data_IF_416016563712
#
_entry.id   IF_416016563712
#
_cell.length_a   1.000
_cell.length_b   1.000
_cell.length_c   1.000
_cell.angle_alpha   90.00
_cell.angle_beta   90.00
_cell.angle_gamma   90.00
#
_symmetry.space_group_name_H-M   'P 1'
#
loop_
_entity.id
_entity.type
_entity.pdbx_description
1 polymer ?
#
# COMPACT_ATOMS: atom_id res chain seq x y z
N UNK A 1 19.18 -23.18 70.57
CA UNK A 1 17.94 -23.81 70.39
C UNK A 1 16.83 -22.72 69.70
N UNK A 2 16.73 -22.83 68.22
CA UNK A 2 16.20 -22.93 66.97
C UNK A 2 14.56 -22.84 67.31
N UNK A 3 13.22 -22.40 66.65
CA UNK A 3 13.13 -22.34 65.55
C UNK A 3 11.78 -21.13 65.27
N UNK A 4 11.76 -20.42 64.35
CA UNK A 4 11.53 -20.83 62.91
C UNK A 4 10.55 -19.89 62.18
N UNK A 5 10.73 -19.29 61.22
CA UNK A 5 10.08 -18.24 60.76
C UNK A 5 9.00 -19.35 59.69
N UNK A 6 7.24 -18.09 59.97
CA UNK A 6 6.40 -18.66 59.10
C UNK A 6 6.12 -17.45 58.14
N UNK A 7 6.38 -17.58 57.17
CA UNK A 7 6.83 -15.91 56.11
C UNK A 7 6.21 -16.28 54.59
N UNK A 8 5.72 -17.59 54.92
CA UNK A 8 5.19 -18.29 53.07
C UNK A 8 3.79 -18.19 52.91
N UNK A 9 3.02 -18.30 53.70
CA UNK A 9 1.55 -18.67 53.38
C UNK A 9 0.67 -17.26 52.93
N UNK A 10 1.30 -16.22 52.86
CA UNK A 10 0.07 -14.64 52.35
C UNK A 10 0.63 -14.30 50.75
N UNK A 11 2.18 -14.56 50.45
CA UNK A 11 2.43 -14.67 49.33
C UNK A 11 1.79 -15.87 47.88
N UNK A 12 1.54 -16.73 48.38
CA UNK A 12 0.99 -17.73 47.82
C UNK A 12 -1.06 -17.58 47.29
N UNK A 13 -1.12 -16.96 48.02
CA UNK A 13 -2.76 -16.61 48.16
C UNK A 13 -2.99 -15.42 47.27
N UNK A 14 -2.44 -14.49 47.20
CA UNK A 14 -2.27 -13.18 46.46
C UNK A 14 -2.13 -13.43 44.95
N UNK A 15 -1.06 -14.22 44.86
CA UNK A 15 -0.79 -14.62 43.58
C UNK A 15 -2.09 -15.59 43.17
N UNK A 16 -2.42 -16.79 43.37
CA UNK A 16 -3.49 -17.83 42.78
C UNK A 16 -4.91 -16.92 42.63
N UNK A 17 -5.18 -15.44 43.79
CA UNK A 17 -6.44 -14.64 43.30
C UNK A 17 -6.49 -13.81 42.12
N UNK A 18 -4.91 -13.30 41.60
CA UNK A 18 -4.80 -12.10 40.68
C UNK A 18 -5.01 -13.04 39.51
N UNK A 19 -4.08 -14.39 39.98
CA UNK A 19 -4.24 -15.41 38.55
C UNK A 19 -6.19 -15.64 38.02
N UNK A 20 -6.79 -16.06 39.19
CA UNK A 20 -7.63 -16.96 38.83
C UNK A 20 -8.61 -15.43 38.24
N UNK A 21 -8.60 -13.99 38.40
CA UNK A 21 -9.38 -13.09 38.03
C UNK A 21 -8.67 -12.49 36.41
N UNK A 22 -7.80 -12.84 36.53
CA UNK A 22 -6.89 -12.93 35.32
C UNK A 22 -7.41 -13.88 33.90
N UNK A 23 -7.60 -15.25 34.43
CA UNK A 23 -7.83 -15.89 33.63
C UNK A 23 -9.21 -16.07 33.11
N UNK A 24 -9.95 -16.41 34.00
CA UNK A 24 -11.74 -15.55 33.93
C UNK A 24 -11.91 -14.41 33.10
N UNK A 25 -11.22 -12.99 33.04
CA UNK A 25 -11.22 -12.12 32.00
C UNK A 25 -11.05 -12.65 30.52
N UNK A 26 -9.37 -13.17 30.69
CA UNK A 26 -9.31 -13.81 29.75
C UNK A 26 -9.51 -14.58 28.80
N UNK A 27 -10.41 -16.36 29.36
CA UNK A 27 -11.50 -17.11 29.28
C UNK A 27 -12.24 -16.37 28.34
N UNK A 28 -13.09 -15.46 28.99
CA UNK A 28 -14.52 -14.91 28.49
C UNK A 28 -14.18 -14.03 26.98
N UNK A 29 -13.08 -13.05 26.73
CA UNK A 29 -12.67 -12.50 25.07
C UNK A 29 -12.21 -13.76 24.76
N UNK A 30 -10.90 -14.65 24.84
CA UNK A 30 -10.70 -15.88 23.93
C UNK A 30 -12.07 -16.85 23.66
N UNK A 31 -13.15 -17.14 23.83
CA UNK A 31 -14.61 -17.76 24.18
C UNK A 31 -15.72 -16.85 22.86
N UNK A 32 -15.16 -15.19 22.76
CA UNK A 32 -15.79 -14.48 21.65
C UNK A 32 -14.81 -14.26 20.99
N UNK A 33 -13.91 -14.68 20.84
CA UNK A 33 -12.76 -14.60 19.48
C UNK A 33 -13.32 -15.79 18.11
N UNK A 34 -13.47 -15.22 17.11
CA UNK A 34 -14.06 -16.30 16.18
C UNK A 34 -12.36 -16.85 15.89
N UNK A 35 -12.56 -17.49 15.74
CA UNK A 35 -11.34 -19.17 15.41
C UNK A 35 -12.21 -19.37 13.78
N UNK A 36 -10.65 -18.48 13.03
CA UNK A 36 -10.97 -19.62 11.32
C UNK A 36 -9.58 -19.64 11.05
N UNK A 37 -9.70 -20.99 9.96
CA UNK A 37 -8.68 -21.37 9.79
C UNK A 37 -7.69 -20.14 8.84
N UNK A 38 -6.53 -20.43 8.70
CA UNK A 38 -5.56 -19.73 8.22
C UNK A 38 -5.72 -19.17 6.58
N UNK A 39 -6.44 -20.46 5.60
CA UNK A 39 -6.48 -20.13 4.45
C UNK A 39 -7.80 -19.38 4.26
N UNK A 40 -8.90 -19.73 5.17
CA UNK A 40 -9.69 -18.72 5.16
C UNK A 40 -10.20 -17.29 5.45
N UNK A 41 -8.98 -16.56 5.80
CA UNK A 41 -9.00 -15.44 6.59
C UNK A 41 -9.27 -14.15 5.76
N UNK A 42 -8.29 -14.46 4.90
CA UNK A 42 -8.77 -13.51 3.62
C UNK A 42 -9.93 -13.36 2.70
N UNK A 43 -10.60 -15.10 2.05
CA UNK A 43 -12.19 -15.04 2.08
C UNK A 43 -13.33 -14.30 2.92
N UNK A 44 -12.78 -14.56 4.10
CA UNK A 44 -13.55 -14.27 5.44
C UNK A 44 -13.32 -12.02 5.37
N UNK A 45 -12.75 -12.09 4.83
CA UNK A 45 -12.43 -10.20 5.33
C UNK A 45 -12.89 -9.67 4.32
N UNK A 46 -12.61 -10.53 2.86
CA UNK A 46 -13.43 -9.66 1.73
C UNK A 46 -14.53 -9.81 1.54
N UNK A 47 -15.17 -10.42 2.61
CA UNK A 47 -16.72 -11.07 2.53
C UNK A 47 -17.56 -9.94 3.39
N UNK A 48 -16.75 -9.88 4.71
CA UNK A 48 -16.89 -8.77 5.84
C UNK A 48 -17.03 -7.16 5.21
N UNK A 49 -15.86 -7.11 4.05
CA UNK A 49 -15.99 -6.02 3.16
C UNK A 49 -16.84 -5.73 2.59
N UNK A 50 -17.11 -6.71 1.74
CA UNK A 50 -18.46 -6.89 0.75
C UNK A 50 -19.53 -6.31 1.43
N UNK A 51 -20.05 -6.86 2.76
CA UNK A 51 -21.26 -6.69 3.32
C UNK A 51 -21.61 -4.77 4.23
N UNK A 52 -20.63 -4.51 4.36
CA UNK A 52 -20.20 -3.38 4.78
C UNK A 52 -19.62 -2.08 3.91
N UNK A 53 -19.23 -1.87 2.56
CA UNK A 53 -19.01 -1.21 2.16
C UNK A 53 -20.22 -0.31 1.21
N UNK A 54 -20.64 0.81 1.49
CA UNK A 54 -21.35 1.63 0.55
C UNK A 54 -20.84 1.12 -0.75
N UNK A 55 -22.49 1.16 -1.27
CA UNK A 55 -22.76 0.66 -2.63
C UNK A 55 -22.01 1.68 -3.93
N UNK A 56 -21.33 1.30 -4.82
CA UNK A 56 -20.94 2.06 -5.93
C UNK A 56 -20.67 1.87 -6.93
N UNK A 57 -20.25 2.44 -8.16
CA UNK A 57 -20.61 2.28 -9.62
C UNK A 57 -18.96 1.72 -9.87
N UNK A 58 -18.60 0.23 -9.72
CA UNK A 58 -17.41 -0.14 -10.22
C UNK A 58 -17.34 -1.07 -11.08
N UNK A 59 -16.53 -1.18 -11.89
CA UNK A 59 -16.24 -2.77 -13.17
C UNK A 59 -15.74 -3.41 -12.07
N UNK A 60 -15.73 -4.81 -12.63
CA UNK A 60 -15.04 -5.82 -11.38
C UNK A 60 -13.47 -5.74 -11.25
N UNK A 61 -12.65 -5.01 -12.18
CA UNK A 61 -11.49 -4.86 -11.75
C UNK A 61 -11.18 -4.20 -10.77
N UNK A 62 -11.88 -2.64 -10.65
CA UNK A 62 -11.80 -1.48 -10.08
C UNK A 62 -12.41 -2.10 -8.29
N UNK A 63 -13.42 -2.64 -8.31
CA UNK A 63 -14.02 -3.19 -7.11
C UNK A 63 -12.93 -4.10 -6.63
N UNK A 64 -12.16 -4.76 -7.34
CA UNK A 64 -11.05 -5.59 -6.43
C UNK A 64 -9.50 -4.89 -6.06
N UNK A 65 -9.61 -3.64 -6.16
CA UNK A 65 -8.80 -2.44 -5.84
C UNK A 65 -9.29 -2.54 -5.08
N UNK A 66 -10.30 -1.79 -4.72
CA UNK A 66 -11.31 -0.73 -3.60
C UNK A 66 -10.93 -1.59 -2.57
N UNK A 67 -11.61 -2.75 -2.70
CA UNK A 67 -11.74 -3.95 -1.58
C UNK A 67 -10.20 -4.23 -1.47
N UNK A 68 -9.16 -3.95 -2.22
CA UNK A 68 -7.89 -4.71 -1.52
C UNK A 68 -7.38 -3.58 -0.64
N UNK A 69 -7.74 -2.05 -0.59
CA UNK A 69 -7.12 -0.90 -0.06
C UNK A 69 -8.00 -0.86 1.10
N UNK A 70 -9.45 -1.02 1.42
CA UNK A 70 -10.15 -1.44 2.01
C UNK A 70 -9.42 -2.43 3.37
N UNK A 71 -9.36 -3.36 3.02
CA UNK A 71 -8.80 -4.75 3.42
C UNK A 71 -7.48 -4.26 4.31
N UNK A 72 -6.24 -3.45 3.30
CA UNK A 72 -5.22 -3.20 3.95
C UNK A 72 -4.90 -2.12 4.71
N UNK A 73 -5.74 -1.13 5.23
CA UNK A 73 -6.06 -0.10 5.74
C UNK A 73 -7.49 -0.03 6.72
N UNK A 74 -8.03 -0.99 6.39
CA UNK A 74 -9.07 -0.98 7.57
C UNK A 74 -9.92 -0.19 7.51
N UNK A 75 -9.79 0.93 6.50
CA UNK A 75 -10.99 2.39 5.93
C UNK A 75 -11.74 2.41 4.72
N UNK A 76 -12.96 2.75 5.06
CA UNK A 76 -14.32 2.08 4.00
C UNK A 76 -14.10 3.18 3.08
N UNK A 77 -13.69 4.54 3.52
CA UNK A 77 -13.40 5.89 2.95
C UNK A 77 -12.74 5.77 0.93
N UNK A 78 -12.32 4.46 1.24
CA UNK A 78 -11.58 4.38 0.10
C UNK A 78 -12.58 3.55 -0.92
N UNK A 79 -13.79 3.44 -0.62
CA UNK A 79 -14.67 3.05 -1.45
C UNK A 79 -15.25 4.44 -2.38
N UNK A 80 -15.00 5.27 -1.78
CA UNK A 80 -15.67 6.95 -2.42
C UNK A 80 -14.42 7.98 -2.71
N UNK A 81 -13.40 8.05 -2.18
CA UNK A 81 -11.94 8.71 -2.80
C UNK A 81 -10.89 8.17 -3.69
N UNK A 82 -11.27 6.50 -3.97
CA UNK A 82 -10.48 6.20 -5.11
C UNK A 82 -10.65 6.65 -6.60
N UNK A 83 -10.09 7.43 -7.62
CA UNK A 83 -10.12 8.07 -8.19
C UNK A 83 -9.75 6.63 -9.79
N UNK A 84 -10.29 6.09 -10.80
CA UNK A 84 -9.76 5.93 -12.16
C UNK A 84 -9.97 6.37 -12.85
N UNK A 85 -9.08 6.45 -13.53
CA UNK A 85 -8.95 7.27 -14.95
C UNK A 85 -9.48 5.75 -15.84
N UNK A 86 -10.17 6.46 -17.33
CA UNK A 86 -11.04 5.82 -17.97
C UNK A 86 -10.48 4.28 -18.23
N UNK A 87 -11.07 3.33 -18.55
CA UNK A 87 -10.31 2.00 -18.26
C UNK A 87 -8.86 1.69 -17.54
N UNK A 88 -8.42 2.36 -16.76
CA UNK A 88 -7.56 2.26 -15.84
C UNK A 88 -6.81 0.75 -15.69
N UNK A 89 -7.79 0.24 -14.96
CA UNK A 89 -7.56 -1.25 -14.43
C UNK A 89 -7.31 -2.07 -15.85
N UNK A 90 -7.80 -1.97 -17.01
CA UNK A 90 -7.79 -2.74 -17.81
C UNK A 90 -6.41 -2.83 -18.65
N UNK A 91 -5.92 -0.87 -18.84
CA UNK A 91 -4.68 -0.81 -19.34
C UNK A 91 -3.71 -1.49 -18.23
N UNK A 92 -3.88 -1.40 -17.35
CA UNK A 92 -2.56 -1.59 -16.07
C UNK A 92 -2.39 -3.67 -16.32
N UNK A 93 -3.55 -3.60 -16.22
CA UNK A 93 -3.62 -5.48 -16.34
C UNK A 93 -3.23 -5.83 -18.06
N UNK A 94 -3.64 -5.21 -18.69
CA UNK A 94 -3.13 -5.90 -20.22
C UNK A 94 -1.53 -5.32 -20.25
N UNK A 95 -1.16 -4.06 -19.94
CA UNK A 95 0.51 -4.13 -19.35
C UNK A 95 1.27 -5.10 -19.21
N UNK A 96 0.33 -5.44 -17.87
CA UNK A 96 1.36 -6.72 -16.80
C UNK A 96 1.06 -8.25 -17.93
N UNK A 97 0.34 -8.26 -18.21
CA UNK A 97 0.06 -9.17 -19.29
C UNK A 97 0.57 -9.29 -20.30
N UNK A 98 1.52 -8.14 -20.83
CA UNK A 98 1.82 -8.19 -22.28
C UNK A 98 3.21 -9.23 -22.72
N UNK A 99 3.53 -9.70 -21.17
CA UNK A 99 4.51 -10.45 -21.63
C UNK A 99 6.22 -9.99 -21.76
N UNK A 100 6.09 -8.35 -21.61
CA UNK A 100 7.48 -7.56 -22.07
C UNK A 100 8.18 -7.01 -21.24
N UNK A 101 7.86 -7.41 -19.98
CA UNK A 101 8.48 -7.09 -18.70
C UNK A 101 7.96 -5.86 -18.09
N UNK A 102 8.28 -5.18 -17.29
CA UNK A 102 7.58 -4.01 -16.61
C UNK A 102 8.33 -3.79 -15.58
N UNK A 103 8.52 -2.63 -15.30
CA UNK A 103 9.11 -1.74 -13.89
C UNK A 103 8.57 -1.15 -13.15
N UNK A 104 7.64 -1.40 -11.35
CA UNK A 104 7.19 -0.59 -10.69
C UNK A 104 8.58 0.15 -10.21
N UNK A 105 8.14 1.35 -10.29
CA UNK A 105 9.24 2.24 -9.37
C UNK A 105 8.43 3.48 -8.00
N UNK A 106 8.91 2.80 -6.68
CA UNK A 106 8.07 3.35 -5.96
C UNK A 106 9.07 4.39 -5.74
N UNK A 107 8.28 5.27 -4.55
CA UNK A 107 9.31 6.61 -4.30
C UNK A 107 9.45 6.14 -2.54
N UNK A 108 9.51 4.98 -2.03
CA UNK A 108 9.64 4.45 -0.73
C UNK A 108 9.80 2.49 -1.03
N UNK A 109 10.84 2.55 0.18
CA UNK A 109 11.46 1.16 0.58
C UNK A 109 10.25 0.33 0.95
N UNK A 110 9.18 1.22 1.93
CA UNK A 110 8.03 0.28 2.61
C UNK A 110 7.56 -0.40 1.27
N UNK A 111 6.97 1.11 0.17
CA UNK A 111 6.00 0.57 -1.22
C UNK A 111 6.72 -0.79 -1.79
N UNK A 112 7.89 -0.66 -1.83
CA UNK A 112 8.87 -1.87 -2.63
C UNK A 112 8.78 -2.95 -1.67
N UNK A 113 8.60 -3.01 -0.48
CA UNK A 113 8.79 -4.32 0.55
C UNK A 113 7.57 -4.76 0.36
N UNK A 114 6.60 -4.09 -0.03
CA UNK A 114 5.27 -4.18 0.21
C UNK A 114 4.53 -4.96 -0.98
N UNK A 115 4.95 -4.99 -2.69
CA UNK A 115 4.85 -5.29 -3.89
C UNK A 115 5.17 -6.89 -3.63
N UNK A 116 4.28 -7.74 -3.96
CA UNK A 116 3.96 -9.33 -4.29
C UNK A 116 5.21 -9.37 -5.03
N UNK A 117 6.53 -10.09 -4.62
CA UNK A 117 7.55 -10.63 -5.27
C UNK A 117 7.37 -11.74 -5.99
N UNK A 118 6.40 -12.33 -5.75
CA UNK A 118 6.01 -14.17 -6.66
C UNK A 118 5.30 -13.49 -7.84
N UNK A 119 4.10 -12.59 -7.52
CA UNK A 119 3.19 -12.15 -8.35
C UNK A 119 4.36 -11.41 -9.88
N UNK A 120 4.78 -10.46 -8.70
CA UNK A 120 5.60 -10.04 -10.08
C UNK A 120 6.94 -10.76 -10.88
N UNK A 121 7.11 -11.47 -10.71
CA UNK A 121 7.93 -12.86 -10.76
C UNK A 121 7.58 -13.33 -12.09
N UNK A 122 5.94 -14.00 -11.90
CA UNK A 122 5.11 -14.81 -12.72
C UNK A 122 4.73 -13.32 -13.90
N UNK A 123 4.99 -12.33 -13.83
CA UNK A 123 4.32 -11.56 -14.65
C UNK A 123 6.05 -10.82 -15.64
N UNK A 124 6.91 -10.93 -15.31
CA UNK A 124 8.15 -10.74 -15.58
C UNK A 124 8.47 -9.21 -15.57
N UNK A 125 7.91 -8.96 -13.97
CA UNK A 125 8.06 -7.25 -13.66
C UNK A 125 9.07 -7.48 -12.51
N UNK A 126 9.66 -6.09 -12.52
CA UNK A 126 10.50 -5.58 -11.67
C UNK A 126 9.94 -4.91 -10.49
N UNK A 127 10.87 -4.72 -9.34
CA UNK A 127 10.43 -3.39 -8.68
C UNK A 127 11.81 -2.89 -8.18
N UNK A 128 11.74 -1.51 -8.23
CA UNK A 128 12.81 -0.81 -8.05
C UNK A 128 12.51 0.82 -6.91
N UNK A 129 13.22 0.95 -5.82
CA UNK A 129 13.30 2.44 -5.18
C UNK A 129 14.06 2.97 -5.12
N UNK A 130 14.60 4.11 -6.06
CA UNK A 130 15.74 4.97 -5.91
C UNK A 130 16.41 6.27 -4.75
N UNK A 131 15.29 5.98 -3.75
CA UNK A 131 15.04 6.65 -2.47
C UNK A 131 16.46 6.65 -1.49
N UNK A 132 16.97 5.49 -1.52
CA UNK A 132 18.32 4.76 -0.40
C UNK A 132 19.62 4.82 -1.74
N UNK A 133 19.68 5.49 -3.28
CA UNK A 133 20.91 5.26 -3.78
C UNK A 133 21.57 6.06 -3.14
N UNK A 134 22.81 5.95 -2.84
CA UNK A 134 23.82 6.96 -2.72
C UNK A 134 24.16 8.17 -3.70
N UNK A 135 23.89 8.50 -4.98
CA UNK A 135 24.38 9.61 -6.11
C UNK A 135 22.86 9.97 -5.60
N UNK A 136 21.61 9.55 -5.04
CA UNK A 136 20.43 10.45 -5.66
C UNK A 136 20.42 10.85 -4.14
N UNK A 137 21.13 10.98 -2.99
CA UNK A 137 20.99 11.17 -1.97
C UNK A 137 22.17 12.20 -1.82
N UNK A 138 22.90 12.05 -2.58
CA UNK A 138 24.33 13.03 -3.16
C UNK A 138 23.91 14.37 -4.00
N UNK A 139 23.37 14.31 -5.03
CA UNK A 139 22.21 14.93 -5.68
C UNK A 139 21.39 15.99 -5.16
N UNK A 140 20.50 15.11 -4.66
CA UNK A 140 19.75 15.85 -4.20
C UNK A 140 20.31 17.04 -2.98
N UNK A 141 20.95 16.39 -2.46
CA UNK A 141 21.86 17.36 -1.12
C UNK A 141 22.36 18.68 -1.69
N UNK A 142 23.28 18.34 -3.06
CA UNK A 142 23.85 19.26 -3.99
C UNK A 142 22.86 20.39 -4.75
N UNK A 143 21.78 19.96 -4.97
CA UNK A 143 20.61 21.21 -5.48
C UNK A 143 19.50 21.46 -4.73
N UNK A 144 19.91 21.36 -3.29
CA UNK A 144 18.50 21.38 -2.43
C UNK A 144 17.46 20.95 -2.99
N UNK A 145 17.14 19.72 -2.98
CA UNK A 145 16.05 19.23 -3.54
C UNK A 145 15.47 17.77 -2.97
N UNK A 146 14.34 17.34 -3.20
CA UNK A 146 14.39 16.01 -2.25
C UNK A 146 14.74 15.29 -2.66
N UNK A 147 14.79 13.96 -2.03
CA UNK A 147 15.34 12.64 -2.95
C UNK A 147 14.05 12.23 -4.06
N UNK A 148 13.12 12.46 -3.55
CA UNK A 148 12.13 12.07 -4.24
C UNK A 148 12.10 12.17 -5.72
N UNK A 149 12.23 13.74 -5.54
CA UNK A 149 12.44 14.85 -6.92
C UNK A 149 13.65 13.55 -8.32
N UNK A 150 14.84 13.63 -7.47
CA UNK A 150 16.03 12.91 -8.19
C UNK A 150 15.48 11.59 -8.01
N UNK A 151 15.04 10.95 -7.58
CA UNK A 151 14.40 9.58 -8.20
C UNK A 151 13.83 9.40 -9.26
N UNK A 152 12.89 10.29 -9.33
CA UNK A 152 11.69 10.25 -10.72
C UNK A 152 13.02 10.52 -11.72
N UNK A 153 13.56 11.49 -11.43
CA UNK A 153 15.08 11.71 -12.67
C UNK A 153 15.33 11.04 -13.17
N UNK A 154 15.86 9.97 -12.33
CA UNK A 154 16.56 8.67 -12.15
C UNK A 154 15.79 7.63 -12.73
N UNK A 155 14.37 7.00 -12.39
CA UNK A 155 13.37 6.63 -13.11
C UNK A 155 12.76 6.80 -14.62
N UNK A 156 13.52 8.48 -15.08
CA UNK A 156 12.91 8.45 -16.32
C UNK A 156 14.00 7.93 -17.06
N UNK A 157 15.24 7.51 -16.51
CA UNK A 157 15.96 6.93 -17.41
C UNK A 157 16.28 5.11 -17.81
N UNK A 158 15.02 4.73 -17.26
CA UNK A 158 15.02 3.25 -17.48
C UNK A 158 14.10 2.91 -18.41
N UNK A 159 13.97 1.81 -19.30
CA UNK A 159 13.88 1.61 -20.61
C UNK A 159 12.50 0.65 -20.57
N UNK A 160 11.93 0.55 -21.20
CA UNK A 160 10.33 -0.02 -20.88
C UNK A 160 9.58 -0.05 -20.46
N UNK A 161 8.32 -0.36 -20.74
CA UNK A 161 7.28 -0.19 -19.67
C UNK A 161 7.70 0.18 -18.26
N UNK A 162 6.96 1.16 -17.62
CA UNK A 162 6.97 1.97 -16.01
C UNK A 162 5.81 2.30 -15.53
N UNK A 163 5.59 1.62 -14.20
CA UNK A 163 4.21 1.98 -13.76
C UNK A 163 4.75 2.64 -12.80
N UNK A 164 4.65 4.04 -11.95
CA UNK A 164 4.83 5.11 -10.93
C UNK A 164 4.14 4.54 -9.40
N UNK A 165 4.70 3.96 -8.67
CA UNK A 165 3.65 3.84 -7.62
C UNK A 165 4.00 4.44 -6.07
N UNK A 166 3.56 5.47 -6.20
CA UNK A 166 4.28 6.93 -5.27
C UNK A 166 2.87 7.00 -3.94
N UNK A 167 3.57 6.85 -2.75
CA UNK A 167 2.69 6.11 -1.99
C UNK A 167 3.35 7.51 -0.37
N UNK A 168 4.38 8.08 -1.08
CA UNK A 168 4.39 8.82 0.34
C UNK A 168 5.00 10.52 -0.26
N UNK A 169 5.52 10.41 -1.09
CA UNK A 169 6.06 12.31 -1.43
C UNK A 169 5.08 12.95 -2.39
N UNK A 170 4.33 13.88 -2.14
CA UNK A 170 4.26 14.87 -3.25
C UNK A 170 4.80 15.13 -4.35
N UNK A 171 5.91 15.65 -3.56
CA UNK A 171 7.37 16.48 -4.35
C UNK A 171 7.42 15.23 -5.84
N UNK A 172 7.30 13.57 -5.49
CA UNK A 172 7.66 12.79 -6.91
C UNK A 172 6.17 13.22 -7.66
N UNK A 173 4.79 13.34 -7.32
CA UNK A 173 3.77 13.32 -8.55
C UNK A 173 3.89 14.39 -8.74
N UNK A 174 4.47 15.55 -8.41
CA UNK A 174 4.67 16.72 -8.70
C UNK A 174 5.63 16.92 -9.83
N UNK A 175 7.01 16.16 -9.95
CA UNK A 175 7.98 16.33 -10.72
C UNK A 175 7.72 15.37 -11.82
N UNK A 176 7.27 14.22 -11.57
CA UNK A 176 6.47 13.43 -12.02
C UNK A 176 5.33 14.21 -13.72
N UNK A 177 4.23 14.73 -13.25
CA UNK A 177 4.25 15.72 -13.78
C UNK A 177 4.81 16.98 -14.62
N UNK A 178 5.47 17.51 -14.32
CA UNK A 178 6.18 18.64 -14.66
C UNK A 178 7.24 17.75 -15.95
N UNK A 179 7.47 16.84 -15.96
CA UNK A 179 8.34 16.17 -16.48
C UNK A 179 7.75 15.66 -18.09
N UNK A 180 6.86 15.02 -17.48
CA UNK A 180 5.13 14.78 -18.38
C UNK A 180 5.27 15.92 -19.02
N UNK A 181 4.66 17.03 -19.40
CA UNK A 181 4.53 18.59 -19.70
C UNK A 181 5.44 19.05 -20.57
N UNK A 182 6.99 18.58 -19.87
CA UNK A 182 7.81 19.10 -20.96
C UNK A 182 8.13 17.79 -22.11
N UNK A 183 7.84 16.94 -21.73
CA UNK A 183 7.72 15.74 -22.65
C UNK A 183 9.20 14.90 -22.28
N UNK A 184 9.65 15.27 -21.17
CA UNK A 184 10.82 14.60 -20.46
C UNK A 184 10.60 12.48 -20.08
N UNK A 185 9.24 12.46 -19.88
CA UNK A 185 9.10 11.59 -19.58
C UNK A 185 7.52 10.94 -20.02
N UNK A 186 6.82 9.72 -20.75
CA UNK A 186 6.02 9.03 -20.61
C UNK A 186 5.68 7.90 -19.71
N UNK A 187 5.20 8.05 -18.86
CA UNK A 187 5.03 6.99 -17.71
C UNK A 187 3.45 6.06 -18.57
N UNK A 188 3.72 4.73 -18.32
CA UNK A 188 2.69 3.49 -19.11
C UNK A 188 1.73 4.02 -18.03
N UNK A 189 1.64 3.71 -16.44
CA UNK A 189 0.60 4.27 -15.33
C UNK A 189 1.31 4.86 -14.25
N UNK A 190 -0.06 5.23 -13.24
CA UNK A 190 0.68 6.39 -12.27
C UNK A 190 -0.76 5.81 -11.14
N UNK A 191 0.03 4.82 -10.08
CA UNK A 191 -0.27 4.98 -8.47
C UNK A 191 -0.30 6.23 -7.94
N UNK A 192 -1.18 7.14 -7.62
CA UNK A 192 -1.00 8.28 -6.91
C UNK A 192 -1.45 8.06 -5.87
N UNK A 193 -1.03 7.33 -4.76
CA UNK A 193 -1.96 7.65 -3.47
C UNK A 193 -0.46 8.10 -2.01
N UNK A 194 -0.03 9.02 -2.40
CA UNK A 194 0.76 9.84 -0.92
C UNK A 194 -0.38 10.19 0.05
N UNK A 195 0.61 10.13 1.41
CA UNK A 195 -0.48 10.32 2.39
C UNK A 195 0.24 11.78 3.36
N UNK A 196 -0.47 12.84 3.50
CA UNK A 196 -0.01 14.26 4.35
C UNK A 196 -1.10 15.22 3.94
N UNK A 197 -0.16 16.53 4.57
CA UNK A 197 -0.99 17.32 4.51
C UNK A 197 -0.63 18.62 3.45
N UNK A 198 1.16 18.34 3.32
CA UNK A 198 1.64 19.95 2.53
C UNK A 198 1.60 19.62 1.10
N UNK A 199 0.78 19.96 0.18
CA UNK A 199 0.94 19.90 -1.44
C UNK A 199 0.11 18.00 -1.68
N UNK A 200 -0.27 17.20 -1.01
CA UNK A 200 -0.73 15.86 -1.03
C UNK A 200 -2.07 16.23 -1.88
N UNK A 201 -2.99 17.13 -1.38
CA UNK A 201 -4.21 16.63 -2.36
C UNK A 201 -4.39 17.48 -3.96
N UNK A 202 -3.00 18.52 -3.58
CA UNK A 202 -2.63 19.53 -5.08
C UNK A 202 -1.90 18.39 -5.88
N UNK A 203 -0.78 17.79 -5.22
CA UNK A 203 -0.21 16.87 -6.19
C UNK A 203 -1.11 15.44 -6.97
N UNK A 204 -1.96 14.88 -6.18
CA UNK A 204 -2.48 13.89 -6.57
C UNK A 204 -4.22 14.69 -7.67
N UNK A 205 -4.44 15.86 -7.37
CA UNK A 205 -5.40 16.86 -8.30
C UNK A 205 -4.74 16.86 -10.08
N UNK A 206 -3.60 17.42 -10.12
CA UNK A 206 -2.35 17.13 -10.81
C UNK A 206 -2.60 15.70 -11.68
N UNK A 207 -2.37 14.73 -10.99
CA UNK A 207 -2.30 13.13 -11.76
C UNK A 207 -3.71 12.86 -12.45
N UNK A 208 -4.31 12.97 -11.56
CA UNK A 208 -6.11 13.02 -12.05
C UNK A 208 -6.39 14.47 -13.46
N UNK A 209 -6.11 15.29 -13.67
CA UNK A 209 -6.00 16.18 -14.90
C UNK A 209 -4.79 15.76 -15.79
N UNK A 210 -4.16 14.69 -15.88
CA UNK A 210 -3.12 14.62 -16.71
C UNK A 210 -3.81 13.50 -17.93
N UNK A 211 -3.47 13.24 -19.10
CA UNK A 211 -4.08 11.89 -19.74
C UNK A 211 -3.02 10.95 -19.39
N UNK A 212 -2.31 10.54 -18.64
CA UNK A 212 -1.43 9.23 -18.55
C UNK A 212 -2.75 8.42 -17.35
N UNK A 213 -2.88 7.12 -17.52
CA UNK A 213 -3.77 5.91 -16.89
C UNK A 213 -3.28 6.16 -15.61
N UNK A 214 -4.25 6.22 -14.51
CA UNK A 214 -4.07 6.22 -13.40
C UNK A 214 -4.95 5.95 -11.88
N UNK A 215 -4.69 5.47 -11.06
CA UNK A 215 -5.37 5.06 -10.38
C UNK A 215 -5.19 5.84 -8.85
N UNK A 216 -5.76 6.78 -8.54
CA UNK A 216 -5.22 7.83 -7.16
C UNK A 216 -6.38 7.91 -5.75
N UNK A 217 -5.99 7.72 -4.93
CA UNK A 217 -6.44 8.31 -4.05
C UNK A 217 -6.71 9.57 -3.48
N UNK A 218 -7.69 10.53 -4.14
CA UNK A 218 -8.03 11.35 -3.58
C UNK A 218 -8.21 11.79 -2.27
N UNK A 219 -7.76 13.23 -2.15
CA UNK A 219 -7.49 13.54 -0.76
C UNK A 219 -6.32 13.65 0.11
N UNK A 220 -6.47 13.04 1.52
CA UNK A 220 -5.30 13.25 2.28
C UNK A 220 -4.39 12.05 2.60
N UNK A 221 -5.18 10.68 2.36
CA UNK A 221 -5.49 9.66 2.75
C UNK A 221 -4.83 8.80 1.85
N UNK A 222 -3.74 8.07 2.37
CA UNK A 222 -2.96 6.94 1.06
C UNK A 222 -1.95 6.37 2.14
N UNK A 223 -0.81 5.88 1.54
CA UNK A 223 0.33 5.77 2.34
C UNK A 223 0.98 4.40 1.24
N UNK A 224 2.34 4.44 1.82
CA UNK A 224 3.44 3.12 0.97
C UNK A 224 2.54 1.82 1.10
N UNK A 225 2.30 1.41 1.82
CA UNK A 225 0.79 0.46 2.06
C UNK A 225 -0.09 0.38 1.05
N UNK A 226 -1.13 1.70 0.78
CA UNK A 226 -1.85 1.50 -0.35
C UNK A 226 -1.52 1.45 -1.60
N UNK A 227 -0.08 2.40 -2.06
CA UNK A 227 1.00 2.10 -3.11
C UNK A 227 0.55 0.60 -3.52
N UNK A 228 1.39 -0.10 -2.59
CA UNK A 228 1.81 -1.84 -2.43
C UNK A 228 0.47 -2.29 -2.67
N UNK A 229 -0.58 -2.15 -1.81
CA UNK A 229 -2.28 -2.57 -2.41
C UNK A 229 -2.77 -2.53 -3.83
N UNK A 230 -2.68 -1.57 -4.13
CA UNK A 230 -2.79 -1.05 -5.79
C UNK A 230 -1.91 -2.31 -6.36
N UNK A 231 -0.96 -2.13 -6.22
CA UNK A 231 0.34 -2.60 -7.12
C UNK A 231 -0.54 -4.12 -7.40
N UNK A 232 -0.67 -4.60 -5.69
CA UNK A 232 -1.06 -6.13 -5.34
C UNK A 232 -2.06 -6.54 -6.19
N UNK A 233 -3.41 -6.00 -6.05
CA UNK A 233 -4.70 -6.31 -6.67
C UNK A 233 -5.01 -6.44 -8.13
N UNK A 234 -4.09 -5.23 -8.67
CA UNK A 234 -3.33 -5.17 -10.05
C UNK A 234 -2.86 -6.66 -10.70
N UNK A 235 -2.17 -7.27 -9.94
CA UNK A 235 -1.24 -8.34 -10.16
C UNK A 235 -1.89 -9.78 -9.81
N UNK A 236 -2.86 -9.44 -8.83
CA UNK A 236 -3.66 -10.66 -8.71
C UNK A 236 -4.62 -10.99 -9.49
N UNK A 237 -5.13 -9.74 -10.56
CA UNK A 237 -6.01 -9.99 -11.37
C UNK A 237 -5.62 -10.76 -12.55
N UNK A 238 -4.62 -11.23 -12.82
CA UNK A 238 -3.57 -12.15 -13.71
C UNK A 238 -3.43 -13.45 -12.88
N UNK A 239 -2.72 -13.15 -12.10
CA UNK A 239 -2.04 -14.13 -11.22
C UNK A 239 -2.79 -15.46 -10.53
N UNK A 240 -4.14 -14.80 -9.92
CA UNK A 240 -5.08 -15.40 -9.36
C UNK A 240 -6.62 -15.39 -10.19
N UNK A 241 -6.54 -15.49 -11.27
CA UNK A 241 -7.51 -15.68 -12.53
C UNK A 241 -7.58 -16.93 -12.82
#
# INVERSE_FOLDING_TARGET
MKPGMHVDNLHVERTSRFEQERNGKDNIMIETMQWVRPEEIEARSMAIIEAEMPEGNWTPGELAVVKRCIHTAADFDYASNLYFSDGAVELAVNLMKSGRGFTIVTDTNMALAGVNKAALKQLNGTVRCFMADPDVAAEAKERGVTRAIVSMEHAAKLTGPVIFAIGNAPTALIRLYEMMQKGEIQPDFIIGTPVGFVNVVESKELICQSDVPCIVARGRKGGSNIAAAVCNALMYQVTRA
#
